data_IF_153202634458
#
_entry.id   IF_153202634458
#
_cell.length_a   1.000
_cell.length_b   1.000
_cell.length_c   1.000
_cell.angle_alpha   90.00
_cell.angle_beta   90.00
_cell.angle_gamma   90.00
#
_symmetry.space_group_name_H-M   'P 1'
#
loop_
_entity.id
_entity.type
_entity.pdbx_description
1 polymer ?
#
# COMPACT_ATOMS: atom_id res chain seq x y z
N UNK A 1 -28.98 11.38 68.47
CA UNK A 1 -28.09 10.00 68.01
C UNK A 1 -27.53 10.31 66.49
N UNK A 2 -26.56 10.66 66.00
CA UNK A 2 -25.79 11.03 65.68
C UNK A 2 -25.94 9.87 64.35
N UNK A 3 -26.37 10.19 63.06
CA UNK A 3 -26.31 9.38 61.89
C UNK A 3 -25.12 9.04 61.46
N UNK A 4 -25.09 7.09 61.35
CA UNK A 4 -23.31 6.85 60.90
C UNK A 4 -23.43 7.41 59.56
N UNK A 5 -22.33 8.48 59.31
CA UNK A 5 -21.60 8.61 57.61
C UNK A 5 -21.55 7.19 56.98
N UNK A 6 -22.13 6.72 56.47
CA UNK A 6 -21.91 5.82 55.20
C UNK A 6 -20.44 6.40 54.90
N UNK A 7 -19.44 5.66 54.66
CA UNK A 7 -18.09 6.30 53.50
C UNK A 7 -18.77 5.77 52.20
N UNK A 8 -18.34 6.62 51.56
CA UNK A 8 -19.20 6.50 50.11
C UNK A 8 -17.54 5.43 49.47
N UNK A 9 -17.67 4.67 48.73
CA UNK A 9 -16.45 3.73 48.35
C UNK A 9 -16.09 4.22 47.61
N UNK A 10 -14.28 4.46 47.84
CA UNK A 10 -13.39 5.23 47.32
C UNK A 10 -13.39 4.49 46.01
N UNK A 11 -13.79 3.03 45.91
CA UNK A 11 -13.67 2.53 44.29
C UNK A 11 -14.01 3.17 43.25
N UNK A 12 -15.52 3.99 43.34
CA UNK A 12 -16.09 4.25 42.29
C UNK A 12 -15.68 5.42 41.54
N UNK A 13 -15.06 6.04 42.05
CA UNK A 13 -14.33 7.50 41.56
C UNK A 13 -13.45 6.97 41.21
N UNK A 14 -12.46 6.30 42.03
CA UNK A 14 -11.45 5.57 40.72
C UNK A 14 -11.56 4.72 39.41
N UNK A 15 -12.58 3.87 39.72
CA UNK A 15 -13.19 3.45 38.07
C UNK A 15 -13.49 4.58 37.13
N UNK A 16 -13.93 5.11 37.60
CA UNK A 16 -14.63 6.42 36.44
C UNK A 16 -13.35 7.24 35.91
N UNK A 17 -12.80 7.83 36.84
CA UNK A 17 -10.97 7.93 36.54
C UNK A 17 -10.43 7.12 35.45
N UNK A 18 -10.50 5.96 35.71
CA UNK A 18 -9.38 5.15 34.64
C UNK A 18 -10.57 5.26 33.31
N UNK A 19 -11.53 4.76 33.22
CA UNK A 19 -12.61 4.85 32.43
C UNK A 19 -12.43 6.27 31.61
N UNK A 20 -12.30 6.76 32.17
CA UNK A 20 -12.04 8.21 31.02
C UNK A 20 -10.52 8.20 30.57
N UNK A 21 -9.71 7.82 31.34
CA UNK A 21 -8.60 7.91 30.89
C UNK A 21 -8.35 6.79 29.81
N UNK A 22 -8.71 5.45 30.05
CA UNK A 22 -9.01 4.34 29.00
C UNK A 22 -9.63 5.23 27.49
N UNK A 23 -10.96 5.61 27.97
CA UNK A 23 -11.81 6.02 26.74
C UNK A 23 -10.88 7.35 26.02
N UNK A 24 -10.06 8.36 27.07
CA UNK A 24 -9.28 9.53 26.48
C UNK A 24 -7.85 8.91 25.11
N UNK A 25 -7.57 7.88 25.92
CA UNK A 25 -6.55 7.41 25.32
C UNK A 25 -6.85 6.64 23.89
N UNK A 26 -8.24 5.85 24.12
CA UNK A 26 -8.34 5.22 23.06
C UNK A 26 -8.99 6.23 21.70
N UNK A 27 -9.03 7.35 22.21
CA UNK A 27 -9.91 8.56 21.06
C UNK A 27 -8.33 8.87 20.92
N UNK A 28 -6.89 9.15 21.37
CA UNK A 28 -5.92 9.51 20.60
C UNK A 28 -5.15 8.79 19.89
N UNK A 29 -5.59 7.20 19.98
CA UNK A 29 -4.87 5.78 18.79
C UNK A 29 -6.02 6.40 17.70
N UNK A 30 -7.10 6.21 18.24
CA UNK A 30 -8.09 6.80 17.11
C UNK A 30 -8.24 8.01 15.81
N UNK A 31 -7.73 8.97 16.60
CA UNK A 31 -7.22 10.34 15.81
C UNK A 31 -5.89 9.91 15.07
N UNK A 32 -4.56 9.13 15.82
CA UNK A 32 -3.46 9.18 15.05
C UNK A 32 -3.26 7.99 14.28
N UNK A 33 -4.22 6.87 14.61
CA UNK A 33 -4.44 6.54 13.12
C UNK A 33 -4.80 6.40 11.85
N UNK A 34 -6.44 6.92 11.97
CA UNK A 34 -7.16 7.77 10.71
C UNK A 34 -7.09 9.05 10.27
N UNK A 35 -6.45 10.15 11.75
CA UNK A 35 -6.15 11.53 10.49
C UNK A 35 -5.10 11.49 9.23
N UNK A 36 -5.13 12.21 8.96
CA UNK A 36 -6.36 13.61 8.37
C UNK A 36 -8.15 12.77 7.70
N UNK A 37 -8.18 11.99 7.62
CA UNK A 37 -9.61 11.01 7.77
C UNK A 37 -10.32 11.65 6.85
N UNK A 38 -9.39 10.90 5.93
CA UNK A 38 -10.21 10.88 4.34
C UNK A 38 -10.91 10.24 4.09
N UNK A 39 -11.75 10.24 4.39
CA UNK A 39 -12.88 8.63 3.89
C UNK A 39 -12.85 8.45 2.65
N UNK A 40 -12.16 7.10 2.27
CA UNK A 40 -12.20 6.65 0.83
C UNK A 40 -12.74 5.04 1.37
N UNK A 41 -13.86 4.37 1.54
CA UNK A 41 -14.20 2.78 1.70
C UNK A 41 -14.25 2.29 0.29
N UNK A 42 -14.24 0.86 0.64
CA UNK A 42 -14.40 -0.29 -0.22
C UNK A 42 -15.93 0.12 -0.95
N UNK A 43 -15.87 0.04 -2.41
CA UNK A 43 -17.16 0.48 -2.78
C UNK A 43 -16.87 -0.15 -4.68
N UNK A 44 -18.49 -0.35 -5.07
CA UNK A 44 -18.60 -0.53 -6.35
C UNK A 44 -18.25 0.56 -6.96
N UNK A 45 -17.49 0.54 -8.32
CA UNK A 45 -16.85 1.79 -9.01
C UNK A 45 -17.42 1.11 -10.43
N UNK A 46 -17.87 2.23 -11.25
CA UNK A 46 -18.02 2.09 -12.65
C UNK A 46 -16.34 2.17 -13.18
N UNK A 47 -16.11 1.35 -14.37
CA UNK A 47 -14.38 1.63 -14.61
C UNK A 47 -14.46 2.49 -15.79
N UNK A 48 -13.41 3.71 -15.41
CA UNK A 48 -12.90 4.97 -16.25
C UNK A 48 -12.29 4.47 -17.53
N UNK A 49 -12.41 3.23 -18.29
CA UNK A 49 -11.48 2.69 -18.76
C UNK A 49 -12.35 2.94 -20.14
N UNK A 50 -12.03 3.46 -20.87
CA UNK A 50 -13.33 3.10 -22.43
C UNK A 50 -12.44 3.18 -23.80
N UNK A 51 -13.41 2.07 -24.68
CA UNK A 51 -12.39 1.99 -25.67
C UNK A 51 -12.79 3.67 -27.08
N UNK A 52 -12.47 4.67 -26.88
CA UNK A 52 -13.17 5.55 -28.31
C UNK A 52 -12.97 5.03 -29.29
N UNK A 53 -11.97 4.12 -29.65
CA UNK A 53 -11.59 3.98 -31.35
C UNK A 53 -10.99 2.28 -31.18
N UNK A 54 -11.22 2.00 -32.00
CA UNK A 54 -10.54 0.33 -32.20
C UNK A 54 -9.01 0.01 -31.60
N UNK A 55 -8.12 0.78 -31.36
CA UNK A 55 -7.00 1.01 -30.84
C UNK A 55 -6.76 2.23 -30.03
N UNK A 56 -7.26 2.21 -29.51
CA UNK A 56 -8.01 3.73 -27.98
C UNK A 56 -8.32 4.06 -27.20
N UNK A 57 -7.75 3.14 -25.86
CA UNK A 57 -8.07 3.30 -24.69
C UNK A 57 -8.08 4.88 -23.75
N UNK A 58 -8.98 5.18 -23.23
CA UNK A 58 -9.14 6.33 -22.58
C UNK A 58 -9.29 6.09 -20.97
N UNK A 59 -7.86 6.34 -20.59
CA UNK A 59 -8.12 6.01 -19.36
C UNK A 59 -8.91 7.43 -18.15
N UNK A 60 -10.01 7.07 -16.62
CA UNK A 60 -10.39 8.13 -16.13
C UNK A 60 -10.06 8.10 -14.51
N UNK A 61 -10.56 8.81 -13.71
CA UNK A 61 -10.17 8.67 -12.22
C UNK A 61 -10.40 6.99 -11.84
N UNK A 62 -10.68 6.39 -11.97
CA UNK A 62 -10.64 4.69 -11.80
C UNK A 62 -10.99 3.58 -12.56
N UNK A 63 -9.52 3.03 -12.96
CA UNK A 63 -9.33 2.37 -13.95
C UNK A 63 -9.12 0.73 -13.62
N UNK A 64 -9.20 0.00 -14.67
CA UNK A 64 -9.49 -1.30 -14.36
C UNK A 64 -8.87 -2.18 -15.51
N UNK A 65 -7.56 -2.45 -16.49
CA UNK A 65 -7.37 -2.51 -17.16
C UNK A 65 -5.93 -3.78 -17.08
N UNK A 66 -5.90 -4.64 -17.15
CA UNK A 66 -5.12 -6.04 -16.61
C UNK A 66 -4.95 -6.83 -17.34
N UNK A 67 -3.94 -7.79 -17.73
CA UNK A 67 -4.17 -8.82 -18.35
C UNK A 67 -4.76 -9.99 -17.34
N UNK A 68 -5.59 -10.97 -17.67
CA UNK A 68 -5.96 -12.17 -17.24
C UNK A 68 -5.11 -12.90 -16.39
N UNK A 69 -3.75 -13.01 -16.25
CA UNK A 69 -2.82 -13.68 -15.51
C UNK A 69 -1.63 -13.46 -16.31
N UNK A 70 -0.61 -13.97 -15.46
CA UNK A 70 1.04 -13.82 -16.20
C UNK A 70 1.49 -13.48 -17.19
N UNK A 71 1.57 -12.46 -18.02
CA UNK A 71 1.78 -12.75 -18.96
C UNK A 71 3.19 -13.98 -20.17
N UNK A 72 2.88 -14.60 -21.41
CA UNK A 72 3.53 -15.34 -21.95
C UNK A 72 4.72 -15.32 -21.93
N UNK A 73 4.92 -13.67 -22.44
CA UNK A 73 6.02 -13.28 -22.60
C UNK A 73 7.04 -13.30 -21.23
N UNK A 74 6.87 -13.16 -20.20
CA UNK A 74 7.25 -12.74 -19.02
C UNK A 74 8.75 -13.77 -18.39
N UNK A 75 8.02 -14.82 -18.94
CA UNK A 75 8.63 -15.98 -18.56
C UNK A 75 10.41 -16.00 -19.82
N UNK A 76 10.43 -15.49 -20.89
CA UNK A 76 11.06 -15.50 -21.62
C UNK A 76 12.39 -14.07 -21.55
N UNK A 77 12.01 -13.12 -21.05
CA UNK A 77 12.03 -12.04 -20.11
C UNK A 77 13.24 -12.84 -18.86
N UNK A 78 12.62 -13.39 -18.20
CA UNK A 78 13.45 -14.11 -16.84
C UNK A 78 14.42 -15.02 -17.24
N UNK A 79 14.20 -15.17 -18.65
CA UNK A 79 15.31 -16.33 -19.08
C UNK A 79 16.51 -15.44 -19.16
N UNK A 80 16.21 -13.70 -19.11
CA UNK A 80 17.40 -12.73 -19.65
C UNK A 80 17.47 -12.73 -21.05
N UNK A 81 16.83 -12.93 -21.17
CA UNK A 81 16.34 -12.29 -22.55
C UNK A 81 15.90 -10.97 -23.17
N UNK A 82 15.91 -10.44 -24.55
CA UNK A 82 15.51 -8.95 -24.77
C UNK A 82 14.11 -8.34 -24.32
N UNK A 83 13.82 -6.98 -24.07
CA UNK A 83 12.62 -6.96 -23.52
C UNK A 83 12.60 -5.50 -24.45
N UNK A 84 11.47 -5.18 -24.84
CA UNK A 84 11.00 -4.40 -25.59
C UNK A 84 9.97 -3.60 -24.97
N UNK A 85 9.38 -2.36 -24.62
CA UNK A 85 8.12 -1.66 -24.48
C UNK A 85 7.88 -1.05 -25.83
N UNK A 86 6.93 -0.61 -26.46
CA UNK A 86 6.75 0.38 -27.12
C UNK A 86 5.15 1.13 -27.11
N UNK A 87 5.29 1.92 -26.07
CA UNK A 87 3.70 2.89 -25.39
C UNK A 87 3.63 3.93 -26.31
N UNK A 88 2.48 4.35 -26.81
CA UNK A 88 1.82 5.88 -27.61
C UNK A 88 0.88 6.30 -25.90
N UNK A 89 0.96 7.20 -25.41
CA UNK A 89 0.43 7.77 -24.59
C UNK A 89 0.04 9.02 -24.64
N UNK A 90 -1.16 9.75 -24.31
CA UNK A 90 -1.37 11.52 -24.31
C UNK A 90 -2.08 11.88 -22.79
N UNK A 91 -1.03 12.25 -22.06
CA UNK A 91 -1.72 12.42 -20.72
C UNK A 91 -2.82 13.64 -21.03
N UNK A 92 -4.02 12.88 -19.55
CA UNK A 92 -4.83 14.54 -20.15
C UNK A 92 -4.13 15.78 -19.46
N UNK A 93 -3.49 15.40 -17.89
CA UNK A 93 -2.58 17.01 -17.63
C UNK A 93 -1.22 16.37 -16.31
N UNK A 94 -0.81 16.90 -16.22
CA UNK A 94 0.61 16.68 -15.54
C UNK A 94 0.41 15.95 -14.41
N UNK A 95 0.86 15.07 -13.44
CA UNK A 95 0.44 14.04 -12.46
C UNK A 95 1.23 14.83 -11.73
N UNK A 96 0.45 16.16 -10.78
CA UNK A 96 1.84 16.74 -9.55
C UNK A 96 1.65 15.95 -8.37
N UNK A 97 0.66 15.21 -7.57
CA UNK A 97 0.55 15.14 -6.70
C UNK A 97 0.63 13.67 -6.05
N UNK A 98 0.79 12.96 -7.33
CA UNK A 98 1.52 11.23 -7.15
C UNK A 98 1.83 10.27 -8.83
N UNK A 99 2.98 9.61 -8.28
CA UNK A 99 3.35 9.34 -9.35
C UNK A 99 2.52 8.17 -10.10
N UNK A 100 1.86 8.35 -11.33
CA UNK A 100 1.10 7.63 -11.90
C UNK A 100 1.11 6.68 -12.83
N UNK A 101 0.93 5.26 -12.68
CA UNK A 101 1.42 4.33 -13.78
C UNK A 101 0.98 4.02 -15.39
N UNK A 102 1.94 4.40 -16.25
CA UNK A 102 0.89 4.37 -17.30
C UNK A 102 0.84 2.72 -17.96
N UNK A 103 1.98 2.04 -17.26
CA UNK A 103 2.39 0.84 -17.60
C UNK A 103 2.98 -0.01 -16.65
N UNK A 104 2.36 -0.57 -15.72
CA UNK A 104 2.83 -2.03 -14.96
C UNK A 104 3.29 -3.28 -15.15
N UNK A 105 3.79 -3.78 -14.91
CA UNK A 105 4.20 -5.42 -14.45
C UNK A 105 4.94 -5.56 -12.95
N UNK A 106 3.34 -6.33 -12.65
CA UNK A 106 4.09 -6.08 -10.89
C UNK A 106 3.03 -7.77 -10.21
N UNK A 107 3.36 -8.16 -9.59
CA UNK A 107 2.87 -9.78 -8.74
C UNK A 107 1.94 -8.31 -7.64
N UNK A 108 2.74 -7.75 -6.94
CA UNK A 108 1.78 -6.58 -5.94
C UNK A 108 2.47 -5.48 -6.09
N UNK A 109 2.44 -4.29 -5.14
CA UNK A 109 2.87 -2.83 -4.95
C UNK A 109 3.77 -3.18 -4.28
N UNK A 110 4.65 -4.25 -3.71
CA UNK A 110 6.02 -4.77 -3.14
C UNK A 110 6.73 -4.87 -4.30
N UNK A 111 6.40 -5.90 -5.26
CA UNK A 111 7.20 -6.55 -6.58
C UNK A 111 6.81 -6.05 -7.22
N UNK A 112 7.31 -4.86 -7.63
CA UNK A 112 7.38 -4.38 -9.16
C UNK A 112 8.59 -4.50 -10.13
N UNK A 113 8.01 -5.47 -11.37
CA UNK A 113 9.26 -6.26 -12.54
C UNK A 113 9.58 -4.60 -13.42
N UNK A 114 8.24 -4.22 -14.08
CA UNK A 114 8.69 -2.86 -14.40
C UNK A 114 7.72 -2.15 -14.51
N UNK A 115 7.57 -0.55 -14.11
CA UNK A 115 7.12 0.42 -14.56
C UNK A 115 7.18 1.65 -15.25
N UNK A 116 6.34 2.03 -16.22
CA UNK A 116 6.30 3.17 -16.98
C UNK A 116 5.54 4.21 -16.57
N UNK A 117 5.87 5.46 -15.36
CA UNK A 117 5.16 6.06 -15.18
C UNK A 117 5.42 7.61 -15.01
N UNK A 118 3.85 8.14 -15.25
CA UNK A 118 4.23 9.68 -15.25
C UNK A 118 4.17 10.13 -13.94
N UNK A 119 5.17 11.26 -13.69
CA UNK A 119 5.75 12.22 -12.45
C UNK A 119 5.83 14.04 -13.09
N UNK A 120 4.63 14.07 -13.09
CA UNK A 120 4.69 15.48 -13.43
C UNK A 120 4.63 15.56 -14.80
N UNK A 121 5.40 16.23 -15.33
CA UNK A 121 5.49 15.91 -17.06
C UNK A 121 6.82 14.94 -17.45
N UNK A 122 7.80 14.43 -16.27
CA UNK A 122 9.03 13.74 -16.51
C UNK A 122 8.29 12.08 -16.55
N UNK A 123 8.98 11.04 -17.12
CA UNK A 123 8.83 9.82 -17.35
C UNK A 123 9.77 9.57 -16.32
N UNK A 124 9.02 8.06 -15.56
CA UNK A 124 10.22 7.78 -14.16
C UNK A 124 9.70 6.06 -14.62
N UNK A 125 11.13 4.86 -14.69
CA UNK A 125 11.10 3.95 -15.69
C UNK A 125 10.92 3.11 -13.58
N UNK A 126 10.83 2.27 -13.34
CA UNK A 126 10.69 1.88 -12.03
C UNK A 126 11.40 0.43 -12.83
N UNK A 127 12.46 -0.42 -12.60
CA UNK A 127 13.09 -1.52 -13.53
C UNK A 127 13.95 -2.19 -12.11
N UNK A 128 13.22 -3.87 -11.78
CA UNK A 128 13.79 -5.09 -10.94
C UNK A 128 15.13 -5.12 -11.86
N UNK A 129 16.20 -5.25 -11.27
CA UNK A 129 17.55 -5.46 -11.63
C UNK A 129 18.02 -5.03 -10.59
N UNK A 130 19.39 -6.24 -10.92
CA UNK A 130 20.23 -6.14 -9.34
C UNK A 130 21.28 -5.01 -8.86
N UNK A 131 21.15 -5.17 -8.09
CA UNK A 131 21.14 -3.50 -7.19
C UNK A 131 20.49 -2.44 -6.71
N UNK A 132 18.62 -2.91 -7.39
CA UNK A 132 17.81 -2.37 -6.87
C UNK A 132 16.69 -3.01 -5.88
N UNK A 133 15.83 -2.32 -5.19
CA UNK A 133 14.94 -3.13 -4.28
C UNK A 133 14.08 -4.00 -5.25
N UNK A 134 12.65 -4.59 -4.37
CA UNK A 134 12.21 -5.61 -5.26
C UNK A 134 10.99 -4.81 -6.19
N UNK A 135 11.08 -3.35 -5.66
CA UNK A 135 10.03 -2.13 -6.81
C UNK A 135 10.95 -1.59 -7.70
N UNK A 136 12.20 -1.96 -7.81
CA UNK A 136 13.01 -1.28 -8.88
C UNK A 136 13.32 -0.01 -8.63
N UNK A 137 13.53 0.48 -7.20
CA UNK A 137 14.27 1.41 -6.86
C UNK A 137 15.35 1.82 -6.74
N UNK A 138 16.42 2.26 -6.69
CA UNK A 138 16.05 3.32 -7.53
C UNK A 138 15.92 3.88 -8.91
N UNK A 139 15.12 4.58 -9.72
CA UNK A 139 14.34 4.74 -10.50
C UNK A 139 15.25 5.46 -11.69
N UNK A 140 15.17 5.07 -13.07
CA UNK A 140 15.61 5.92 -13.76
C UNK A 140 14.62 7.05 -14.08
N UNK A 141 14.98 7.88 -14.43
CA UNK A 141 13.80 8.79 -14.36
C UNK A 141 14.60 9.81 -15.88
N UNK A 142 13.53 10.44 -16.83
CA UNK A 142 13.26 11.14 -17.33
C UNK A 142 12.70 12.32 -17.79
N UNK A 143 13.18 13.52 -17.81
CA UNK A 143 12.71 14.74 -17.79
C UNK A 143 11.92 15.12 -18.63
N UNK A 144 10.37 15.85 -18.98
CA UNK A 144 9.81 16.54 -19.87
C UNK A 144 9.70 15.71 -21.14
N UNK A 145 9.83 14.04 -20.58
CA UNK A 145 8.69 13.30 -21.28
C UNK A 145 7.77 13.21 -21.99
N UNK A 146 6.79 13.69 -21.27
CA UNK A 146 5.33 13.81 -21.15
C UNK A 146 4.61 15.44 -21.45
N UNK A 147 3.91 15.24 -22.36
CA UNK A 147 2.92 16.92 -22.96
C UNK A 147 1.75 16.39 -22.87
N UNK A 148 0.74 17.41 -21.68
CA UNK A 148 -0.23 17.21 -21.38
C UNK A 148 -0.90 17.30 -22.80
N UNK A 149 -2.25 16.48 -23.52
CA UNK A 149 -2.71 16.65 -24.80
C UNK A 149 -2.08 16.29 -25.74
N UNK A 150 -1.09 15.90 -26.00
CA UNK A 150 -0.02 15.48 -26.62
C UNK A 150 0.38 14.26 -26.85
N UNK A 151 0.16 13.42 -27.95
CA UNK A 151 0.83 12.28 -28.24
C UNK A 151 2.82 12.22 -27.79
N UNK A 152 2.81 11.05 -27.04
CA UNK A 152 4.17 10.65 -26.94
C UNK A 152 4.43 9.39 -27.30
N UNK A 153 5.43 9.45 -27.77
CA UNK A 153 5.72 7.78 -28.46
C UNK A 153 7.79 7.73 -27.33
N UNK A 154 7.12 6.49 -26.47
CA UNK A 154 7.80 5.75 -25.59
C UNK A 154 8.81 4.44 -25.90
N UNK A 155 9.61 4.64 -26.26
CA UNK A 155 10.18 3.09 -26.72
C UNK A 155 11.38 2.88 -24.95
N UNK A 156 11.09 1.58 -24.41
CA UNK A 156 12.37 1.18 -23.47
C UNK A 156 12.23 -0.28 -24.15
N UNK A 157 14.10 -0.31 -24.35
CA UNK A 157 14.41 -1.04 -24.58
C UNK A 157 15.77 -1.76 -23.52
N UNK A 158 15.40 -2.96 -22.82
CA UNK A 158 16.59 -3.46 -22.38
C UNK A 158 17.21 -4.90 -22.99
N UNK A 159 18.23 -4.45 -23.51
CA UNK A 159 18.75 -6.01 -24.07
C UNK A 159 20.59 -6.21 -24.24
N UNK A 160 20.77 -7.03 -23.75
CA UNK A 160 22.20 -7.23 -22.69
C UNK A 160 22.04 -6.67 -21.15
N UNK A 161 22.95 -6.08 -21.55
CA UNK A 161 23.50 -5.39 -20.06
C UNK A 161 23.23 -4.02 -19.95
N UNK A 162 22.21 -3.18 -21.06
CA UNK A 162 21.84 -1.84 -21.34
C UNK A 162 20.70 -1.76 -21.08
N UNK A 163 19.91 -0.59 -20.52
CA UNK A 163 18.67 0.42 -20.90
C UNK A 163 18.95 1.03 -22.03
N UNK A 164 18.09 1.36 -22.18
CA UNK A 164 18.05 2.64 -23.56
C UNK A 164 16.08 2.67 -23.36
N UNK A 165 15.95 4.18 -23.50
CA UNK A 165 14.39 4.90 -23.53
C UNK A 165 15.06 6.07 -24.20
N UNK A 166 14.07 5.88 -25.35
CA UNK A 166 14.25 7.00 -26.26
C UNK A 166 12.07 7.74 -26.36
N UNK A 167 12.23 8.79 -26.24
CA UNK A 167 11.01 9.06 -26.43
C UNK A 167 11.24 10.60 -27.53
N UNK A 168 9.87 10.15 -28.21
CA UNK A 168 9.60 10.80 -29.58
C UNK A 168 10.93 10.80 -30.45
N UNK A 169 11.24 9.34 -30.52
CA UNK A 169 12.18 8.80 -31.64
C UNK A 169 13.93 9.54 -31.24
N UNK A 170 13.98 10.40 -30.16
CA UNK A 170 15.09 10.54 -29.47
C UNK A 170 15.56 9.63 -28.43
N UNK A 171 16.98 9.30 -28.80
CA UNK A 171 17.15 8.62 -26.65
C UNK A 171 17.70 9.82 -25.57
N UNK A 172 17.02 9.54 -24.83
CA UNK A 172 17.12 10.22 -23.87
C UNK A 172 17.70 9.88 -22.33
N UNK A 173 17.93 7.96 -22.50
CA UNK A 173 18.45 7.96 -21.30
C UNK A 173 19.42 6.39 -22.11
N UNK A 174 20.38 6.07 -21.90
CA UNK A 174 21.19 4.94 -21.90
C UNK A 174 21.72 4.77 -21.15
N UNK A 175 21.74 3.38 -20.17
CA UNK A 175 22.48 3.43 -18.88
C UNK A 175 22.89 2.29 -18.98
N UNK A 176 24.31 1.42 -18.60
CA UNK A 176 24.60 0.29 -18.35
C UNK A 176 23.56 -0.35 -17.02
N UNK A 177 23.22 -1.68 -17.23
CA UNK A 177 22.76 -2.47 -16.13
C UNK A 177 23.59 -4.22 -16.48
N UNK A 178 23.32 -4.42 -14.81
CA UNK A 178 24.67 -4.76 -14.42
C UNK A 178 23.98 -6.60 -15.30
N UNK A 179 24.89 -7.26 -15.53
CA UNK A 179 24.65 -8.86 -16.45
C UNK A 179 23.41 -9.49 -15.53
N UNK A 180 22.34 -10.49 -16.08
CA UNK A 180 21.46 -11.11 -15.70
C UNK A 180 20.04 -10.24 -14.63
N UNK A 181 20.33 -8.94 -15.05
CA UNK A 181 19.10 -8.01 -14.06
C UNK A 181 17.99 -8.77 -14.37
N UNK A 182 17.18 -8.95 -15.44
CA UNK A 182 15.90 -9.64 -16.16
C UNK A 182 15.62 -10.37 -15.46
N UNK A 183 16.64 -11.64 -14.80
CA UNK A 183 16.56 -13.32 -14.13
C UNK A 183 15.70 -12.87 -12.80
N UNK A 184 15.71 -11.65 -12.06
CA UNK A 184 15.23 -11.59 -11.02
C UNK A 184 14.03 -11.19 -11.00
N UNK A 185 13.05 -10.93 -12.25
CA UNK A 185 11.65 -11.03 -12.47
C UNK A 185 10.51 -11.93 -11.37
N UNK A 186 9.55 -11.62 -11.25
CA UNK A 186 8.39 -12.61 -10.64
C UNK A 186 7.89 -12.89 -11.31
N UNK A 187 6.63 -13.62 -10.88
CA UNK A 187 5.40 -13.51 -12.02
C UNK A 187 4.79 -12.18 -11.70
N UNK A 188 3.83 -11.84 -12.48
CA UNK A 188 3.49 -11.04 -12.53
C UNK A 188 1.70 -10.63 -13.52
N UNK A 189 1.20 -9.76 -13.31
CA UNK A 189 0.01 -9.08 -14.13
C UNK A 189 1.01 -7.73 -14.80
N UNK A 190 0.49 -7.58 -16.18
CA UNK A 190 0.25 -6.23 -16.45
C UNK A 190 -1.14 -5.45 -15.96
N UNK A 191 -0.67 -4.10 -15.92
CA UNK A 191 -1.58 -3.56 -15.94
C UNK A 191 -1.49 -1.91 -16.97
N UNK A 192 -2.28 -1.32 -17.17
CA UNK A 192 -2.25 -0.18 -18.15
C UNK A 192 -3.44 1.13 -17.49
N UNK A 193 -2.53 2.15 -17.21
CA UNK A 193 -3.35 3.15 -16.43
C UNK A 193 -3.95 2.83 -14.87
N UNK A 194 -3.19 2.17 -14.49
CA UNK A 194 -3.13 2.24 -12.83
C UNK A 194 -2.10 1.14 -12.27
N UNK A 195 -2.35 1.39 -11.23
CA UNK A 195 -1.58 -0.18 -10.28
C UNK A 195 -1.81 -1.37 -10.69
N UNK A 196 -1.22 -2.58 -10.49
CA UNK A 196 -2.05 -3.86 -10.52
C UNK A 196 -2.96 -3.77 -9.14
N UNK A 197 -3.01 -3.50 -8.48
CA UNK A 197 -3.85 -3.35 -7.18
C UNK A 197 -4.63 -2.47 -7.47
N UNK A 198 -4.62 -1.25 -8.04
CA UNK A 198 -5.11 -0.19 -8.48
C UNK A 198 -4.58 0.92 -7.52
N UNK A 199 -4.96 2.02 -7.41
CA UNK A 199 -5.03 3.46 -6.45
C UNK A 199 -4.43 4.77 -6.93
N UNK A 200 -3.83 4.46 -7.89
CA UNK A 200 -3.18 5.27 -8.68
C UNK A 200 -3.31 5.65 -10.58
N UNK A 201 -5.02 5.75 -9.96
CA UNK A 201 -5.14 6.42 -12.06
C UNK A 201 -4.88 6.62 -12.74
N UNK A 202 -3.81 6.75 -13.76
CA UNK A 202 -3.36 7.67 -14.44
C UNK A 202 -4.56 8.39 -15.70
N UNK A 203 -4.43 9.09 -15.83
CA UNK A 203 -5.30 9.49 -16.63
C UNK A 203 -5.35 10.39 -18.26
N UNK A 204 -5.42 9.90 -19.43
CA UNK A 204 -5.46 10.24 -20.69
C UNK A 204 -5.69 9.19 -21.45
N UNK A 205 -4.89 8.94 -22.29
CA UNK A 205 -5.62 7.95 -23.87
C UNK A 205 -4.11 6.97 -24.39
N UNK A 206 -4.11 5.74 -24.31
CA UNK A 206 -2.83 5.27 -24.78
C UNK A 206 -3.89 4.59 -25.87
N UNK A 207 -2.68 4.63 -27.24
CA UNK A 207 -3.15 4.13 -28.53
C UNK A 207 -1.92 2.75 -29.11
N UNK A 208 -0.88 2.78 -28.17
CA UNK A 208 -0.18 1.50 -28.56
C UNK A 208 0.29 1.04 -27.05
N UNK A 209 0.50 -0.14 -26.96
CA UNK A 209 0.98 -0.81 -25.37
C UNK A 209 1.41 -2.03 -26.00
N UNK A 210 2.88 -2.03 -26.99
CA UNK A 210 3.13 -3.19 -27.20
C UNK A 210 4.25 -3.78 -26.25
N UNK A 211 4.39 -4.65 -25.74
CA UNK A 211 5.22 -5.81 -25.19
C UNK A 211 6.41 -6.43 -26.40
N UNK A 212 7.73 -6.47 -26.68
CA UNK A 212 7.90 -7.54 -27.69
C UNK A 212 9.70 -8.46 -27.37
N UNK A 213 9.11 -9.70 -27.36
CA UNK A 213 10.01 -9.97 -26.72
C UNK A 213 10.64 -11.17 -28.02
N UNK A 214 11.78 -11.90 -27.94
CA UNK A 214 12.31 -12.76 -29.10
C UNK A 214 11.01 -13.13 -30.05
N UNK A 215 10.03 -14.49 -28.89
CA UNK A 215 8.84 -15.02 -29.27
C UNK A 215 7.58 -14.77 -28.82
N UNK A 216 7.78 -12.81 -29.05
CA UNK A 216 6.45 -12.92 -28.40
C UNK A 216 6.07 -11.27 -28.71
N UNK A 217 5.25 -10.85 -29.08
CA UNK A 217 4.85 -9.51 -29.55
C UNK A 217 3.43 -9.45 -29.04
N UNK A 218 3.35 -8.33 -27.81
CA UNK A 218 1.12 -8.29 -27.89
C UNK A 218 0.96 -6.75 -27.32
N UNK A 219 0.53 -6.07 -27.93
CA UNK A 219 -0.07 -4.85 -28.01
C UNK A 219 -1.58 -4.77 -27.06
N UNK A 220 -1.07 -4.17 -25.99
CA UNK A 220 -2.39 -4.78 -25.06
C UNK A 220 -3.28 -3.65 -25.32
N UNK A 221 -3.55 -2.54 -26.50
CA UNK A 221 -4.30 -1.70 -26.42
C UNK A 221 -5.74 -2.89 -27.51
N UNK A 222 -5.12 -4.04 -28.18
CA UNK A 222 -5.93 -4.83 -29.04
C UNK A 222 -7.33 -5.04 -28.10
N UNK A 223 -8.13 -5.66 -28.79
CA UNK A 223 -9.26 -5.93 -27.99
C UNK A 223 -8.73 -7.75 -27.42
N UNK A 224 -9.09 -8.18 -26.37
CA UNK A 224 -9.25 -9.53 -25.77
C UNK A 224 -7.64 -9.45 -24.92
N UNK A 225 -7.12 -8.46 -25.36
CA UNK A 225 -5.13 -8.65 -24.31
C UNK A 225 -5.48 -8.29 -23.06
N UNK A 226 -6.51 -7.65 -22.40
CA UNK A 226 -6.79 -7.02 -21.04
C UNK A 226 -8.15 -7.34 -20.85
N UNK A 227 -8.63 -7.68 -19.47
CA UNK A 227 -9.97 -7.50 -18.45
C UNK A 227 -10.04 -6.20 -18.85
N UNK A 228 -10.89 -6.10 -18.98
CA UNK A 228 -11.57 -4.88 -18.76
C UNK A 228 -13.14 -4.54 -18.46
N UNK A 229 -13.00 -4.32 -16.78
CA UNK A 229 -14.72 -5.16 -16.85
C UNK A 229 -15.29 -3.46 -16.85
N UNK A 230 -16.67 -3.19 -16.59
CA UNK A 230 -17.54 -2.49 -16.91
C UNK A 230 -17.99 -2.04 -15.17
N UNK A 231 -17.58 -2.55 -14.55
CA UNK A 231 -17.96 -2.25 -12.84
C UNK A 231 -17.09 -3.07 -11.79
N UNK A 232 -15.98 -2.81 -11.38
CA UNK A 232 -15.17 -3.43 -9.83
C UNK A 232 -15.35 -2.97 -9.06
N UNK A 233 -15.40 -3.68 -7.70
CA UNK A 233 -15.05 -3.37 -6.62
C UNK A 233 -14.06 -2.88 -6.29
N UNK A 234 -13.88 -1.36 -6.49
CA UNK A 234 -12.20 -0.93 -5.68
C UNK A 234 -12.48 -0.97 -4.25
N UNK A 235 -11.10 -2.18 -3.62
CA UNK A 235 -10.12 -2.44 -3.22
C UNK A 235 -9.11 -1.36 -2.60
N UNK A 236 -9.29 -0.48 -1.76
CA UNK A 236 -7.80 0.43 -1.93
C UNK A 236 -6.78 -0.78 -1.27
N UNK A 237 -5.77 -0.64 -2.17
CA UNK A 237 -4.39 -1.57 -1.78
C UNK A 237 -3.88 -1.26 -0.50
N UNK A 238 -3.96 -1.86 1.05
CA UNK A 238 -3.58 -1.18 2.30
C UNK A 238 -2.92 -1.89 3.43
N UNK A 239 -2.86 -3.46 2.54
CA UNK A 239 -2.34 -4.09 3.67
C UNK A 239 -0.85 -4.41 3.44
N UNK A 240 -0.33 -4.04 3.99
CA UNK A 240 1.42 -4.28 4.09
C UNK A 240 1.78 -5.29 5.54
N UNK A 241 1.79 -6.45 4.85
CA UNK A 241 2.09 -7.78 5.64
C UNK A 241 3.34 -7.64 7.09
N UNK A 242 4.41 -7.20 6.06
CA UNK A 242 5.85 -6.88 6.59
C UNK A 242 6.25 -6.02 5.98
N UNK A 243 6.31 -4.78 5.98
CA UNK A 243 7.21 -3.64 5.93
C UNK A 243 8.47 -3.84 5.47
N UNK A 244 9.59 -3.62 4.92
CA UNK A 244 10.86 -4.32 4.76
C UNK A 244 11.46 -2.89 5.84
N UNK A 245 12.26 -3.64 6.42
CA UNK A 245 13.01 -2.83 7.71
C UNK A 245 13.50 -1.90 7.15
N UNK A 246 13.10 -0.72 8.21
CA UNK A 246 14.20 0.01 8.34
C UNK A 246 13.79 1.05 9.12
N UNK A 247 14.74 2.34 9.46
CA UNK A 247 14.76 2.77 10.67
C UNK A 247 13.53 2.89 11.20
N UNK A 248 12.89 4.18 10.54
CA UNK A 248 11.71 4.62 10.46
C UNK A 248 10.87 3.36 10.92
N UNK A 249 10.65 2.62 9.84
CA UNK A 249 9.60 1.13 10.68
C UNK A 249 9.72 0.64 11.76
N UNK A 250 11.23 0.69 12.36
CA UNK A 250 11.83 0.07 13.39
C UNK A 250 10.64 1.30 14.80
N UNK A 251 11.19 2.50 14.05
CA UNK A 251 10.70 3.72 15.50
C UNK A 251 8.83 3.58 15.44
N UNK A 252 8.71 3.57 14.66
CA UNK A 252 7.02 3.12 14.36
C UNK A 252 6.41 2.06 15.08
N UNK A 253 7.22 0.47 14.75
CA UNK A 253 6.64 -0.74 15.31
C UNK A 253 6.94 -0.26 17.57
N UNK A 254 8.07 0.39 17.38
CA UNK A 254 8.69 0.61 19.00
C UNK A 254 7.30 1.77 19.27
N UNK A 255 7.18 2.86 19.39
CA UNK A 255 5.67 3.67 19.22
C UNK A 255 4.26 2.83 19.47
N UNK A 256 4.12 1.47 18.30
CA UNK A 256 3.01 1.26 18.65
C UNK A 256 3.14 0.34 20.02
N UNK A 257 3.72 -0.43 20.42
CA UNK A 257 4.42 -1.16 21.27
C UNK A 257 4.47 -0.04 22.81
N UNK A 258 4.93 0.98 22.53
CA UNK A 258 4.86 1.86 23.61
C UNK A 258 2.97 2.10 24.00
N UNK A 259 2.86 2.98 22.95
CA UNK A 259 1.04 3.32 23.04
C UNK A 259 0.13 2.10 23.36
N UNK A 260 0.50 1.41 23.53
CA UNK A 260 -0.63 0.38 23.75
C UNK A 260 -0.22 -0.87 25.43
N UNK A 261 1.46 -0.51 25.96
CA UNK A 261 1.38 -0.64 27.53
C UNK A 261 0.38 0.33 27.91
N UNK A 262 0.41 1.54 28.36
CA UNK A 262 -0.44 2.46 29.22
C UNK A 262 -2.02 1.84 28.91
N UNK A 263 -2.91 1.10 27.55
CA UNK A 263 -3.78 0.27 27.15
C UNK A 263 -4.14 -0.66 27.72
N UNK A 264 -2.99 -1.77 27.79
CA UNK A 264 -2.87 -2.99 28.33
C UNK A 264 -3.50 -2.90 30.41
N UNK A 265 -2.06 -1.85 30.60
CA UNK A 265 -1.98 -1.45 31.86
C UNK A 265 -4.23 -0.86 32.46
N UNK A 266 -4.36 0.07 31.67
CA UNK A 266 -5.87 0.90 32.07
C UNK A 266 -6.46 0.02 31.85
N UNK A 267 -6.75 -0.73 30.88
CA UNK A 267 -7.89 -1.79 31.06
C UNK A 267 -7.96 -2.82 31.86
N UNK A 268 -6.75 -3.49 32.60
CA UNK A 268 -7.11 -4.30 33.33
C UNK A 268 -7.40 -3.17 34.66
N UNK A 269 -6.77 -2.32 35.00
CA UNK A 269 -7.56 -1.65 35.97
C UNK A 269 -8.99 -1.11 36.19
N UNK A 270 -9.75 -1.22 35.00
CA UNK A 270 -11.13 -0.55 34.83
C UNK A 270 -12.12 -1.97 35.62
N UNK A 271 -11.18 -3.33 35.09
CA UNK A 271 -11.87 -4.32 35.27
C UNK A 271 -11.92 -4.55 36.88
N UNK A 272 -11.12 -4.20 37.65
CA UNK A 272 -11.19 -4.03 39.26
C UNK A 272 -12.25 -4.65 39.89
N UNK A 273 -12.78 -5.53 40.84
CA UNK A 273 -12.17 -6.87 41.11
C UNK A 273 -12.60 -7.73 40.62
N UNK A 274 -12.16 -8.48 39.58
CA UNK A 274 -12.11 -9.64 38.38
C UNK A 274 -11.35 -11.10 39.81
N UNK A 275 -11.64 -12.07 39.45
CA UNK A 275 -11.16 -13.21 39.74
C UNK A 275 -9.26 -13.20 38.82
N UNK A 276 -8.45 -13.53 39.42
CA UNK A 276 -6.96 -13.51 39.43
C UNK A 276 -6.46 -13.33 37.95
N UNK A 277 -7.27 -14.41 37.10
CA UNK A 277 -6.58 -15.07 35.97
C UNK A 277 -7.49 -14.40 35.14
N UNK A 278 -9.32 -14.48 34.83
CA UNK A 278 -9.57 -14.03 34.00
C UNK A 278 -10.40 -12.28 33.63
N UNK A 279 -9.65 -11.75 34.73
CA UNK A 279 -9.76 -10.37 34.23
C UNK A 279 -8.44 -9.68 33.46
N UNK A 280 -7.50 -10.67 33.65
CA UNK A 280 -6.02 -10.50 32.22
C UNK A 280 -6.58 -10.48 31.32
N UNK A 281 -7.06 -11.85 31.25
CA UNK A 281 -7.70 -12.56 29.73
C UNK A 281 -8.98 -11.59 29.03
N UNK A 282 -9.35 -11.39 29.62
CA UNK A 282 -10.47 -10.10 29.60
C UNK A 282 -10.25 -8.50 29.08
N UNK A 283 -9.22 -8.32 29.75
CA UNK A 283 -8.45 -7.16 29.30
C UNK A 283 -7.73 -7.11 27.99
N UNK A 284 -6.99 -8.54 28.03
CA UNK A 284 -6.58 -8.61 26.31
C UNK A 284 -7.15 -8.53 25.48
N UNK A 285 -8.72 -9.02 25.92
CA UNK A 285 -9.17 -9.82 24.65
C UNK A 285 -9.88 -8.09 24.15
N UNK A 286 -9.98 -7.14 25.32
CA UNK A 286 -10.93 -5.88 25.02
C UNK A 286 -9.98 -5.31 24.28
N UNK A 287 -8.67 -4.89 24.66
CA UNK A 287 -7.50 -4.38 23.65
C UNK A 287 -7.03 -4.96 22.65
N UNK A 288 -7.28 -6.54 22.38
CA UNK A 288 -6.71 -6.93 21.15
C UNK A 288 -7.97 -6.65 20.20
N UNK A 289 -9.26 -6.23 20.55
CA UNK A 289 -10.56 -5.90 19.74
C UNK A 289 -10.51 -4.84 19.19
N UNK A 290 -9.85 -3.67 20.12
CA UNK A 290 -9.54 -2.42 19.70
C UNK A 290 -8.40 -2.31 18.74
N UNK A 291 -7.14 -2.51 19.06
CA UNK A 291 -6.11 -3.11 17.65
C UNK A 291 -6.23 -3.47 16.50
N UNK A 292 -7.53 -4.83 16.36
CA UNK A 292 -8.20 -4.98 15.15
C UNK A 292 -8.98 -4.02 14.68
N UNK A 293 -9.78 -3.22 15.65
CA UNK A 293 -10.83 -2.52 14.90
C UNK A 293 -10.07 -0.94 14.59
N UNK A 294 -9.33 -0.66 15.10
CA UNK A 294 -7.97 0.47 14.58
C UNK A 294 -7.47 -0.57 13.20
N UNK A 295 -6.95 -1.17 13.06
CA UNK A 295 -6.26 -2.13 12.05
C UNK A 295 -7.52 -1.82 11.03
N UNK A 296 -8.57 -3.07 11.06
CA UNK A 296 -10.08 -2.78 10.08
C UNK A 296 -10.00 -1.53 9.74
N UNK A 297 -10.49 -0.46 10.58
CA UNK A 297 -10.74 0.78 10.50
C UNK A 297 -10.03 1.50 9.56
N UNK A 298 -8.78 1.42 9.54
CA UNK A 298 -7.84 2.31 8.14
C UNK A 298 -8.02 1.60 6.60
N UNK A 299 -8.78 0.59 6.54
CA UNK A 299 -9.90 0.19 4.94
C UNK A 299 -10.88 1.09 4.46
N UNK A 300 -11.24 2.26 5.91
CA UNK A 300 -12.15 3.03 5.14
C UNK A 300 -11.77 4.82 4.87
N UNK A 301 -10.16 5.04 5.28
CA UNK A 301 -9.57 5.72 5.22
C UNK A 301 -8.39 6.01 4.00
N UNK A 302 -8.38 6.93 3.34
CA UNK A 302 -7.07 7.04 2.19
C UNK A 302 -6.11 7.31 2.94
N UNK A 303 -4.46 6.64 2.08
CA UNK A 303 -3.05 7.13 2.86
C UNK A 303 -3.30 6.12 4.09
N UNK A 304 -4.19 5.24 4.48
CA UNK A 304 -3.85 4.88 5.72
C UNK A 304 -3.59 3.20 5.19
N UNK A 305 -2.29 2.27 5.56
CA UNK A 305 -2.23 1.36 5.67
C UNK A 305 -1.68 0.66 7.10
N UNK A 306 -3.05 -0.67 6.69
CA UNK A 306 -2.38 -2.09 7.81
C UNK A 306 -1.15 -2.81 7.58
N UNK A 307 -0.28 -2.53 9.05
CA UNK A 307 1.04 -3.62 8.73
C UNK A 307 0.14 -4.81 10.06
N UNK A 308 0.49 -5.87 9.78
CA UNK A 308 0.03 -7.02 10.24
C UNK A 308 1.41 -7.33 11.57
N UNK A 309 2.84 -6.76 11.41
CA UNK A 309 3.67 -6.38 12.64
C UNK A 309 3.07 -5.46 13.14
N UNK A 310 2.17 -4.29 12.87
CA UNK A 310 1.84 -3.49 14.17
C UNK A 310 0.61 -4.40 15.36
N UNK A 311 0.03 -4.93 14.61
CA UNK A 311 -0.98 -6.06 15.55
C UNK A 311 -0.28 -6.59 16.22
N UNK A 312 0.77 -7.68 16.37
CA UNK A 312 1.73 -8.34 17.06
C UNK A 312 2.59 -7.10 17.95
N UNK A 313 3.18 -6.03 17.45
CA UNK A 313 3.68 -5.49 18.60
C UNK A 313 3.09 -4.62 19.53
N UNK A 314 1.43 -3.93 19.30
CA UNK A 314 0.52 -3.30 19.66
C UNK A 314 -0.05 -4.75 20.58
N UNK A 315 -0.64 -6.20 20.70
CA UNK A 315 -0.68 -6.83 21.50
C UNK A 315 0.16 -7.64 22.23
N UNK A 316 2.05 -7.01 22.34
CA UNK A 316 3.04 -7.52 23.20
C UNK A 316 2.94 -6.14 24.19
N UNK A 317 2.61 -5.20 23.95
CA UNK A 317 2.82 -3.74 24.44
C UNK A 317 1.20 -3.94 25.55
N UNK A 318 0.37 -4.18 24.97
CA UNK A 318 -0.71 -4.38 25.78
C UNK A 318 -0.78 -5.31 27.21
N UNK A 319 0.22 -7.00 26.81
CA UNK A 319 0.38 -7.71 27.22
C UNK A 319 1.44 -7.36 28.03
N UNK A 320 2.07 -7.07 28.06
CA UNK A 320 3.33 -5.97 29.23
C UNK A 320 2.60 -5.17 30.09
N UNK A 321 1.75 -3.93 29.54
CA UNK A 321 1.16 -3.15 30.26
C UNK A 321 -0.27 -4.41 31.19
N UNK A 322 -0.88 -5.21 31.05
CA UNK A 322 -1.34 -6.02 31.82
C UNK A 322 -0.94 -6.62 32.61
N UNK A 323 0.47 -7.35 32.43
CA UNK A 323 1.02 -7.63 33.36
C UNK A 323 1.45 -7.12 34.54
N UNK A 324 2.44 -5.68 34.37
CA UNK A 324 2.75 -4.41 34.61
C UNK A 324 1.43 -4.27 36.06
N UNK A 325 0.38 -4.06 35.83
CA UNK A 325 -0.83 -3.73 36.31
C UNK A 325 -1.56 -5.18 37.36
N UNK A 326 -1.20 -6.11 36.85
CA UNK A 326 -1.17 -7.42 37.92
C UNK A 326 -0.53 -7.14 38.90
N UNK A 327 0.80 -7.35 38.81
CA UNK A 327 1.99 -7.28 39.20
C UNK A 327 1.72 -6.30 40.54
N UNK A 328 1.49 -4.59 40.61
CA UNK A 328 1.53 -3.77 41.30
C UNK A 328 0.20 -3.50 42.36
N UNK A 329 -1.30 -4.71 41.77
CA UNK A 329 -2.33 -5.01 42.33
C UNK A 329 -1.61 -6.31 43.54
N UNK A 330 -0.94 -7.21 42.91
CA UNK A 330 -0.47 -8.54 44.00
C UNK A 330 0.63 -7.59 45.26
N UNK A 331 0.89 -6.74 44.96
CA UNK A 331 1.89 -5.81 46.12
C UNK A 331 1.41 -4.96 46.98
N UNK A 332 0.02 -4.40 46.60
CA UNK A 332 -0.99 -3.14 47.48
C UNK A 332 -1.90 -4.37 48.44
N UNK A 333 -1.92 -5.33 47.92
CA UNK A 333 -2.76 -6.38 48.77
C UNK A 333 -1.81 -7.35 49.66
N UNK A 334 -0.97 -6.87 49.59
CA UNK A 334 -0.19 -7.68 50.94
C UNK A 334 0.39 -6.81 51.50
#
# INVERSE_FOLDING_TARGET
MPRPVVPVPRTRRHRRLVGWLLAGLVAVLVVTAYAPFRWDPPRPVTNGVDRTAPHVLTFGDRNAARSAGAPAWLDEVRKGRRLQIDLEAKPRFPQLHHRAPVMMVADDFWNTNVAVVQDGTGLMLWLRRVGANDNGDPPFYVADAFRPGHWTAVHVIVQHDRLIVRVDGATRLSEPLPAGSLRTWTEGTLALGDEVRGGRAWQGAIRRAEVRTPGHAVDYVQPGALEVPQRYLYLPDRVVPFPPPSRLEWLILLLHFLSFVPLGLLATWAQRPPPRALGGVRAMLVVCGIAVALAAGKFLFADRHTAVADLVVQFAGAALGALVAYRLGERSAR
#
